data_IF_837247139315
#
_entry.id   IF_837247139315
#
_cell.length_a   1.000
_cell.length_b   1.000
_cell.length_c   1.000
_cell.angle_alpha   90.00
_cell.angle_beta   90.00
_cell.angle_gamma   90.00
#
_symmetry.space_group_name_H-M   'P 1'
#
loop_
_entity.id
_entity.type
_entity.pdbx_description
1 polymer ?
#
# COMPACT_ATOMS: atom_id res chain seq x y z
N UNK A 1 -49.59 14.32 6.22
CA UNK A 1 -49.76 13.23 5.04
C UNK A 1 -48.49 13.10 4.55
N UNK A 2 -47.16 12.87 4.44
CA UNK A 2 -46.30 12.74 3.52
C UNK A 2 -45.66 11.43 3.81
N UNK A 3 -45.74 10.87 2.20
CA UNK A 3 -45.05 9.49 2.02
C UNK A 3 -43.94 8.93 2.27
N UNK A 4 -43.03 8.54 3.44
CA UNK A 4 -42.35 7.99 3.54
C UNK A 4 -41.99 6.56 2.70
N UNK A 5 -41.49 6.73 1.31
CA UNK A 5 -41.68 5.54 0.58
C UNK A 5 -39.62 5.14 1.36
N UNK A 6 -40.19 4.21 2.63
CA UNK A 6 -38.58 3.48 2.87
C UNK A 6 -37.72 2.78 2.07
N UNK A 7 -36.55 3.23 1.57
CA UNK A 7 -35.50 1.85 0.95
C UNK A 7 -34.91 1.49 1.70
N UNK A 8 -35.40 0.60 1.46
CA UNK A 8 -34.69 -1.13 2.42
C UNK A 8 -33.64 -0.88 1.88
N UNK A 9 -32.49 -1.13 2.11
CA UNK A 9 -30.64 -1.42 1.38
C UNK A 9 -30.57 -2.52 2.71
N UNK A 10 -30.64 -3.99 2.45
CA UNK A 10 -30.26 -5.38 3.22
C UNK A 10 -28.75 -5.39 2.54
N UNK A 11 -27.73 -4.72 3.69
CA UNK A 11 -26.38 -5.43 3.82
C UNK A 11 -26.01 -6.93 4.15
N UNK A 12 -26.23 -7.74 3.31
CA UNK A 12 -25.66 -8.98 3.80
C UNK A 12 -24.14 -8.99 4.21
N UNK A 13 -23.89 -9.48 5.61
CA UNK A 13 -22.85 -9.21 5.98
C UNK A 13 -22.96 -10.65 6.88
N UNK A 14 -22.19 -11.81 6.31
CA UNK A 14 -21.60 -12.76 7.32
C UNK A 14 -22.68 -13.14 8.02
N UNK A 15 -23.88 -13.98 7.09
CA UNK A 15 -24.84 -14.98 7.77
C UNK A 15 -26.28 -14.23 8.74
N UNK A 16 -25.88 -12.69 9.19
CA UNK A 16 -27.12 -11.89 10.03
C UNK A 16 -27.62 -11.00 9.36
N UNK A 17 -28.78 -11.30 9.88
CA UNK A 17 -29.97 -10.56 9.33
C UNK A 17 -30.40 -9.27 10.25
N UNK A 18 -30.35 -7.94 9.27
CA UNK A 18 -30.51 -6.74 10.13
C UNK A 18 -31.71 -6.59 10.14
N UNK A 19 -32.33 -6.19 11.15
CA UNK A 19 -34.13 -6.24 11.09
C UNK A 19 -34.63 -4.69 11.64
N UNK A 20 -33.74 -3.73 11.08
CA UNK A 20 -34.01 -2.52 11.45
C UNK A 20 -32.68 -1.71 11.26
N UNK A 21 -32.93 -0.57 10.30
CA UNK A 21 -31.87 0.96 10.25
C UNK A 21 -32.66 1.91 10.41
N UNK A 22 -32.60 2.24 11.59
CA UNK A 22 -33.29 4.30 11.65
C UNK A 22 -32.42 5.11 10.95
N UNK A 23 -32.59 5.98 9.86
CA UNK A 23 -31.77 6.65 9.23
C UNK A 23 -32.08 7.88 9.99
N UNK A 24 -31.56 8.55 10.73
CA UNK A 24 -30.96 10.11 11.47
C UNK A 24 -30.49 11.18 10.31
N UNK A 25 -31.14 11.86 9.69
CA UNK A 25 -30.05 13.05 8.74
C UNK A 25 -30.23 13.99 9.75
N UNK A 26 -28.41 14.71 10.32
CA UNK A 26 -28.88 15.73 10.74
C UNK A 26 -28.30 16.75 9.73
N UNK A 27 -28.98 18.08 9.55
CA UNK A 27 -29.07 18.83 8.45
C UNK A 27 -27.61 19.59 8.04
N UNK A 28 -26.61 19.15 9.19
CA UNK A 28 -24.89 19.83 8.28
C UNK A 28 -23.70 18.83 9.02
N UNK A 29 -23.70 17.51 8.30
CA UNK A 29 -22.40 16.91 8.69
C UNK A 29 -22.51 15.84 7.95
N UNK A 30 -21.08 15.90 7.13
CA UNK A 30 -21.31 14.70 6.22
C UNK A 30 -20.07 13.40 6.85
N UNK A 31 -21.20 12.76 8.29
CA UNK A 31 -21.11 11.95 9.10
C UNK A 31 -22.28 10.51 8.78
N UNK A 32 -22.73 9.94 7.76
CA UNK A 32 -23.95 8.86 8.08
C UNK A 32 -23.42 7.72 9.17
N UNK A 33 -23.84 8.07 10.71
CA UNK A 33 -23.56 7.22 11.40
C UNK A 33 -24.77 6.46 11.55
N UNK A 34 -24.35 5.52 11.25
CA UNK A 34 -25.59 4.10 11.19
C UNK A 34 -24.70 2.88 12.35
N UNK A 35 -25.89 3.32 13.52
CA UNK A 35 -25.70 3.01 14.93
C UNK A 35 -26.04 1.11 14.72
N UNK A 36 -25.67 0.40 14.36
CA UNK A 36 -25.87 -1.14 14.15
C UNK A 36 -26.04 -1.41 16.02
N UNK A 37 -26.81 -1.57 16.76
CA UNK A 37 -27.34 -2.08 18.19
C UNK A 37 -27.19 -3.60 18.10
N UNK A 38 -25.92 -4.23 18.11
CA UNK A 38 -25.96 -5.30 18.66
C UNK A 38 -25.69 -5.23 20.22
N UNK A 39 -26.73 -6.77 20.69
CA UNK A 39 -26.91 -6.74 22.45
C UNK A 39 -25.15 -6.36 23.45
N UNK A 40 -25.22 -5.36 23.73
CA UNK A 40 -24.49 -4.95 24.65
C UNK A 40 -22.76 -4.18 24.42
N UNK A 41 -22.49 -4.11 23.65
CA UNK A 41 -20.63 -3.34 23.48
C UNK A 41 -21.20 -2.32 22.05
N UNK A 42 -21.63 -0.97 22.40
CA UNK A 42 -21.56 -0.45 21.72
C UNK A 42 -20.15 0.16 20.57
N UNK A 43 -19.77 -0.91 19.90
CA UNK A 43 -18.43 -0.96 19.01
C UNK A 43 -18.63 0.21 18.18
N UNK A 44 -18.75 1.04 18.24
CA UNK A 44 -18.07 2.43 17.01
C UNK A 44 -17.29 2.36 16.14
N UNK A 45 -18.26 2.23 15.34
CA UNK A 45 -17.09 2.69 13.43
C UNK A 45 -16.29 3.93 13.21
N UNK A 46 -15.18 3.75 14.08
CA UNK A 46 -14.56 5.37 14.29
C UNK A 46 -13.41 5.16 13.65
N UNK A 47 -13.24 4.44 12.56
CA UNK A 47 -12.66 4.16 11.05
C UNK A 47 -12.75 4.22 9.43
N UNK A 48 -13.98 4.91 9.73
CA UNK A 48 -14.39 4.84 8.28
C UNK A 48 -14.68 6.33 7.58
N UNK A 49 -14.59 7.17 6.24
CA UNK A 49 -15.05 7.92 5.87
C UNK A 49 -15.33 7.83 4.73
N UNK A 50 -16.25 8.82 4.34
CA UNK A 50 -16.61 8.74 2.73
C UNK A 50 -15.74 9.46 2.10
N UNK A 51 -15.55 8.72 0.35
CA UNK A 51 -15.14 9.57 -0.33
C UNK A 51 -15.65 10.39 -1.26
N UNK A 52 -15.42 11.60 -1.55
CA UNK A 52 -15.88 12.92 -2.06
C UNK A 52 -16.10 12.75 -3.47
N UNK A 53 -15.22 11.90 -4.47
CA UNK A 53 -15.07 11.60 -5.65
C UNK A 53 -15.83 10.18 -5.87
N UNK A 54 -15.87 8.96 -5.49
CA UNK A 54 -16.30 7.86 -5.62
C UNK A 54 -17.30 7.69 -4.80
N UNK A 55 -17.81 8.27 -3.75
CA UNK A 55 -18.77 8.11 -2.98
C UNK A 55 -18.69 6.70 -1.94
N UNK A 56 -17.82 5.92 -2.01
CA UNK A 56 -17.53 4.78 -1.08
C UNK A 56 -17.21 4.97 0.14
N UNK A 57 -17.58 4.44 1.26
CA UNK A 57 -17.46 4.52 2.78
C UNK A 57 -15.92 3.70 2.43
N UNK A 58 -14.82 3.99 2.85
CA UNK A 58 -13.48 3.21 3.35
C UNK A 58 -12.87 3.75 4.64
N UNK A 59 -12.30 2.94 4.74
CA UNK A 59 -11.17 3.13 6.31
C UNK A 59 -10.41 4.38 5.83
N UNK A 60 -10.17 5.32 7.20
CA UNK A 60 -9.08 6.30 7.06
C UNK A 60 -7.67 6.08 6.31
N UNK A 61 -7.09 4.75 6.83
CA UNK A 61 -5.95 4.46 6.48
C UNK A 61 -6.10 4.51 4.46
N UNK A 62 -7.12 4.89 3.74
CA UNK A 62 -7.40 4.71 2.21
C UNK A 62 -7.45 6.38 2.03
N UNK A 63 -7.37 7.00 3.20
CA UNK A 63 -7.28 8.37 2.94
C UNK A 63 -5.89 9.07 3.50
N UNK A 64 -5.58 10.03 2.37
CA UNK A 64 -3.85 10.47 2.49
C UNK A 64 -3.98 11.86 3.72
N UNK A 65 -3.28 11.83 4.75
CA UNK A 65 -3.25 13.26 5.93
C UNK A 65 -3.21 14.34 5.14
N UNK A 66 -4.06 15.64 5.43
CA UNK A 66 -4.03 16.80 5.05
C UNK A 66 -4.12 17.23 6.42
N UNK A 67 -3.09 18.38 6.69
CA UNK A 67 -3.29 19.31 7.95
C UNK A 67 -4.16 20.50 8.09
N UNK A 68 -4.42 21.00 6.89
CA UNK A 68 -5.16 22.15 6.69
C UNK A 68 -6.84 21.42 6.97
N UNK A 69 -7.03 20.02 6.67
CA UNK A 69 -8.66 19.66 6.68
C UNK A 69 -8.82 19.88 8.39
N UNK A 70 -10.29 20.21 9.14
CA UNK A 70 -10.13 19.63 10.20
C UNK A 70 -10.19 17.96 10.94
N UNK A 71 -10.62 17.50 10.41
CA UNK A 71 -9.91 15.70 10.36
C UNK A 71 -8.85 15.35 10.07
N UNK A 72 -7.85 16.28 9.79
CA UNK A 72 -6.46 15.78 9.15
C UNK A 72 -6.40 14.95 8.32
N UNK A 73 -7.79 14.92 6.77
CA UNK A 73 -7.71 13.85 6.19
C UNK A 73 -7.91 14.04 4.74
N UNK A 74 -7.63 14.00 4.05
CA UNK A 74 -8.10 14.17 2.07
C UNK A 74 -9.84 13.85 2.40
N UNK A 75 -10.00 14.63 1.72
CA UNK A 75 -11.82 14.16 1.17
C UNK A 75 -11.60 13.21 0.16
N UNK A 76 -10.60 13.00 -0.68
CA UNK A 76 -10.90 11.56 -1.42
C UNK A 76 -10.06 10.64 -1.12
N UNK A 77 -10.34 9.35 -1.72
CA UNK A 77 -9.49 8.30 -0.93
C UNK A 77 -8.45 8.49 -2.14
N UNK A 78 -7.12 7.75 -1.80
CA UNK A 78 -5.95 7.29 -2.26
C UNK A 78 -5.87 6.63 -3.47
N UNK A 79 -7.41 5.58 -3.96
CA UNK A 79 -7.30 5.14 -5.25
C UNK A 79 -7.72 6.12 -6.32
N UNK A 80 -8.84 7.17 -5.88
CA UNK A 80 -8.95 8.16 -6.52
C UNK A 80 -8.58 9.09 -6.89
N UNK A 81 -7.07 9.21 -6.11
CA UNK A 81 -5.94 10.56 -6.18
C UNK A 81 -4.92 9.92 -7.01
N UNK A 82 -4.69 8.23 -7.36
CA UNK A 82 -3.90 7.46 -7.77
C UNK A 82 -4.44 7.69 -9.05
N UNK A 83 -5.69 7.69 -9.59
CA UNK A 83 -6.42 7.50 -10.63
C UNK A 83 -6.19 9.17 -11.53
N UNK A 84 -6.66 9.93 -10.82
CA UNK A 84 -6.14 11.50 -11.07
C UNK A 84 -5.08 11.60 -11.91
N UNK A 85 -4.05 11.25 -10.65
CA UNK A 85 -2.65 11.43 -10.93
C UNK A 85 -1.98 10.72 -12.45
N UNK A 86 -2.60 9.44 -12.76
CA UNK A 86 -2.72 8.75 -13.98
C UNK A 86 -3.11 9.05 -15.09
N UNK A 87 -4.16 9.50 -14.87
CA UNK A 87 -5.21 10.43 -16.36
C UNK A 87 -4.11 11.72 -16.75
N UNK A 88 -3.36 13.13 -15.76
CA UNK A 88 -2.80 13.81 -15.74
C UNK A 88 -1.51 13.69 -15.71
N UNK A 89 -0.66 12.52 -16.02
CA UNK A 89 0.53 11.91 -16.03
C UNK A 89 1.35 12.86 -16.52
N UNK A 90 1.31 12.99 -18.14
CA UNK A 90 1.30 13.85 -19.49
C UNK A 90 1.47 15.36 -19.16
N UNK A 91 0.41 16.10 -18.08
CA UNK A 91 0.29 17.02 -17.98
C UNK A 91 1.17 17.83 -17.20
N UNK A 92 1.16 16.87 -15.91
CA UNK A 92 2.27 17.22 -15.10
C UNK A 92 3.89 16.71 -15.37
N UNK A 93 3.91 15.72 -16.24
CA UNK A 93 5.57 15.70 -16.74
C UNK A 93 5.78 16.87 -17.88
N UNK A 94 5.05 17.61 -18.95
CA UNK A 94 4.95 18.79 -19.20
C UNK A 94 5.01 19.98 -18.58
N UNK A 95 4.71 20.40 -17.54
CA UNK A 95 5.03 21.44 -16.56
C UNK A 95 6.02 21.14 -16.08
N UNK A 96 6.78 19.81 -15.61
CA UNK A 96 7.90 19.79 -14.59
C UNK A 96 9.02 20.04 -15.89
N UNK A 97 8.87 19.57 -17.13
CA UNK A 97 9.75 20.16 -18.28
C UNK A 97 9.87 21.25 -18.55
N UNK A 98 8.81 22.02 -18.51
CA UNK A 98 8.84 23.40 -18.87
C UNK A 98 9.79 24.61 -17.63
N UNK A 99 9.20 24.20 -16.61
CA UNK A 99 9.75 24.03 -15.30
C UNK A 99 10.93 24.39 -15.41
N UNK A 100 11.30 22.83 -15.50
CA UNK A 100 12.95 22.96 -15.61
C UNK A 100 14.26 23.09 -16.58
N UNK A 101 13.21 23.41 -17.82
CA UNK A 101 13.77 24.48 -18.52
C UNK A 101 13.91 25.82 -18.35
N UNK A 102 13.09 26.67 -17.89
CA UNK A 102 13.04 28.21 -17.31
C UNK A 102 13.53 28.43 -15.98
N UNK A 103 14.20 26.96 -15.22
CA UNK A 103 14.48 27.14 -13.68
C UNK A 103 16.11 26.46 -13.90
N UNK A 104 16.83 26.27 -14.58
CA UNK A 104 17.82 25.09 -15.27
C UNK A 104 18.73 25.08 -13.59
N UNK A 105 19.57 26.67 -13.42
CA UNK A 105 20.21 26.82 -12.50
C UNK A 105 19.39 26.19 -11.33
N UNK A 106 18.19 26.57 -10.84
CA UNK A 106 18.04 26.15 -9.63
C UNK A 106 17.66 24.59 -9.73
N UNK A 107 17.51 24.13 -10.69
CA UNK A 107 17.15 22.55 -10.69
C UNK A 107 18.62 22.00 -10.19
N UNK A 108 19.62 22.16 -10.89
CA UNK A 108 21.04 22.14 -10.96
C UNK A 108 21.12 22.04 -9.05
N UNK A 109 21.05 23.80 -8.25
CA UNK A 109 21.01 23.51 -7.21
C UNK A 109 19.69 22.78 -6.27
N UNK A 110 19.10 22.56 -6.83
CA UNK A 110 18.62 21.69 -5.68
C UNK A 110 18.91 20.25 -6.17
N UNK A 111 19.48 19.51 -7.21
CA UNK A 111 20.20 18.62 -7.65
C UNK A 111 21.41 18.46 -6.58
N UNK A 112 22.71 19.37 -6.82
CA UNK A 112 23.37 19.70 -6.15
C UNK A 112 22.99 19.43 -4.20
N UNK A 113 21.87 20.20 -3.32
CA UNK A 113 21.19 19.93 -2.11
C UNK A 113 20.75 18.84 -1.99
N UNK A 114 20.21 18.02 -3.07
CA UNK A 114 19.72 16.25 -3.17
C UNK A 114 20.68 15.46 -2.80
N UNK A 115 22.24 15.49 -3.38
CA UNK A 115 23.41 14.94 -3.46
C UNK A 115 24.11 15.02 -2.29
N UNK A 116 24.26 16.19 -1.76
CA UNK A 116 24.89 16.47 -0.27
C UNK A 116 23.82 16.05 1.06
N UNK A 117 22.85 15.55 0.91
CA UNK A 117 22.01 15.57 1.83
C UNK A 117 22.36 13.92 2.15
N UNK A 118 22.87 14.28 3.87
CA UNK A 118 23.01 13.19 4.40
C UNK A 118 22.47 12.05 4.25
N UNK A 119 21.33 11.93 4.19
CA UNK A 119 20.76 11.00 4.80
C UNK A 119 19.67 10.31 3.86
N UNK A 120 20.21 11.27 1.76
CA UNK A 120 19.81 10.34 0.64
C UNK A 120 21.17 9.50 0.65
N UNK A 121 22.40 10.27 0.61
CA UNK A 121 23.84 9.97 0.39
C UNK A 121 23.99 8.64 1.03
N UNK A 122 23.59 8.04 2.02
CA UNK A 122 23.71 7.29 2.94
C UNK A 122 22.48 6.31 2.85
N UNK A 123 21.11 6.54 2.36
CA UNK A 123 20.19 5.67 1.82
C UNK A 123 20.38 3.63 1.59
N UNK A 124 21.17 4.14 0.27
CA UNK A 124 21.45 2.81 -0.61
C UNK A 124 22.25 1.77 0.87
N UNK A 125 23.64 2.67 1.43
CA UNK A 125 24.39 1.70 2.06
C UNK A 125 23.63 1.40 3.52
N UNK A 126 23.14 2.18 4.38
CA UNK A 126 22.20 1.57 5.10
C UNK A 126 20.79 0.44 4.57
N UNK A 127 20.31 0.35 3.59
CA UNK A 127 19.53 -0.22 2.89
C UNK A 127 20.10 -1.63 2.65
N UNK A 128 21.53 -1.47 2.08
CA UNK A 128 22.56 -2.35 1.74
C UNK A 128 22.33 -3.75 3.34
N UNK A 129 23.12 -2.38 4.25
CA UNK A 129 23.30 -2.90 6.05
C UNK A 129 22.09 -4.04 6.40
N UNK A 130 20.90 -3.11 6.30
CA UNK A 130 19.97 -3.71 6.82
C UNK A 130 19.34 -5.18 5.95
N UNK A 131 19.66 -5.15 4.61
CA UNK A 131 19.27 -6.03 4.25
C UNK A 131 19.70 -7.83 4.42
N UNK A 132 21.48 -7.32 4.65
CA UNK A 132 22.22 -8.31 5.18
C UNK A 132 22.29 -8.70 6.23
N UNK A 133 22.05 -7.97 7.72
CA UNK A 133 21.76 -8.19 8.97
C UNK A 133 19.60 -9.05 8.56
N UNK A 134 18.58 -8.92 7.84
CA UNK A 134 17.66 -9.54 8.06
C UNK A 134 18.18 -10.75 7.34
N UNK A 135 18.67 -10.57 5.99
CA UNK A 135 18.94 -12.15 5.35
C UNK A 135 19.74 -13.16 7.20
N UNK A 136 20.84 -12.35 8.25
CA UNK A 136 21.36 -13.16 8.69
C UNK A 136 20.14 -13.93 9.64
N UNK A 137 19.63 -12.73 9.87
CA UNK A 137 18.29 -13.21 11.51
C UNK A 137 17.47 -14.00 10.94
N UNK A 138 17.40 -14.22 9.47
CA UNK A 138 16.24 -15.20 9.11
C UNK A 138 16.90 -16.39 8.50
N UNK A 139 18.30 -16.59 8.62
CA UNK A 139 18.75 -17.35 8.19
C UNK A 139 19.20 -18.66 9.24
N UNK A 140 19.06 -20.08 9.27
CA UNK A 140 18.81 -20.93 10.39
C UNK A 140 20.60 -21.43 10.34
N UNK A 141 21.11 -21.85 11.56
CA UNK A 141 22.40 -22.26 11.59
C UNK A 141 22.83 -23.53 11.01
N UNK A 142 23.63 -23.66 10.51
CA UNK A 142 23.98 -25.00 9.51
C UNK A 142 23.85 -24.78 7.66
N UNK A 143 22.68 -23.55 7.97
CA UNK A 143 22.47 -23.75 6.25
C UNK A 143 23.60 -22.77 5.08
N UNK A 144 24.51 -22.26 5.43
CA UNK A 144 25.18 -21.32 5.37
C UNK A 144 26.03 -21.64 3.89
N UNK A 145 26.68 -22.66 4.07
CA UNK A 145 27.26 -23.54 3.07
C UNK A 145 26.31 -23.86 1.50
N UNK A 146 24.61 -24.26 1.91
CA UNK A 146 23.79 -24.82 0.83
C UNK A 146 23.67 -23.31 0.76
N UNK A 147 23.15 -22.38 1.26
CA UNK A 147 22.64 -21.18 1.07
C UNK A 147 24.01 -20.70 -0.17
N UNK A 148 25.13 -20.71 0.32
CA UNK A 148 26.22 -20.44 -0.91
C UNK A 148 26.16 -20.78 -1.72
N UNK A 149 26.15 -22.06 -2.27
CA UNK A 149 25.95 -22.93 -3.14
C UNK A 149 25.18 -22.46 -4.30
N UNK A 150 23.45 -21.80 -3.79
CA UNK A 150 22.97 -21.49 -4.61
C UNK A 150 23.37 -20.11 -5.33
N UNK A 151 23.66 -19.56 -4.55
CA UNK A 151 24.34 -17.81 -5.16
C UNK A 151 25.32 -18.24 -5.93
N UNK A 152 26.29 -19.64 -5.77
CA UNK A 152 27.29 -19.53 -6.68
C UNK A 152 26.98 -20.44 -8.00
N UNK A 153 25.76 -20.91 -8.00
CA UNK A 153 25.13 -21.48 -9.33
C UNK A 153 24.59 -20.75 -9.52
N UNK A 154 24.00 -19.80 -9.40
CA UNK A 154 22.97 -18.64 -9.93
C UNK A 154 23.40 -18.74 -11.76
N UNK A 155 22.73 -19.09 -12.37
CA UNK A 155 22.47 -18.68 -13.93
C UNK A 155 23.11 -17.61 -14.43
N UNK A 156 23.57 -16.83 -15.32
CA UNK A 156 23.27 -15.29 -16.22
C UNK A 156 22.05 -15.17 -16.67
N UNK A 157 21.64 -14.13 -16.20
CA UNK A 157 20.24 -13.28 -16.92
C UNK A 157 19.70 -13.61 -15.44
N UNK A 158 19.67 -14.46 -14.38
CA UNK A 158 18.98 -14.66 -13.22
C UNK A 158 19.64 -14.13 -12.06
N UNK A 159 18.42 -13.94 -10.80
CA UNK A 159 18.85 -13.76 -9.48
C UNK A 159 18.38 -14.72 -8.80
N UNK A 160 18.99 -15.28 -7.53
CA UNK A 160 18.58 -15.85 -6.55
C UNK A 160 17.71 -15.24 -5.67
N UNK A 161 16.11 -15.32 -5.51
CA UNK A 161 15.17 -14.70 -5.05
C UNK A 161 14.44 -15.44 -3.86
N UNK A 162 14.00 -15.04 -2.86
CA UNK A 162 13.47 -15.75 -1.89
C UNK A 162 11.78 -15.77 -2.44
N UNK A 163 11.06 -16.88 -2.27
CA UNK A 163 9.82 -17.21 -2.66
C UNK A 163 9.16 -16.40 -1.82
N UNK A 164 9.15 -16.70 -0.47
CA UNK A 164 8.29 -16.10 0.78
C UNK A 164 9.65 -14.65 1.11
N UNK A 165 8.78 -13.89 0.67
CA UNK A 165 9.92 -12.58 1.62
C UNK A 165 10.23 -12.43 2.62
N UNK A 166 11.53 -12.40 2.79
CA UNK A 166 12.11 -12.33 4.54
C UNK A 166 11.54 -11.30 5.52
N UNK A 167 10.33 -10.24 4.23
CA UNK A 167 9.58 -8.62 4.34
C UNK A 167 8.39 -8.61 4.06
N UNK A 168 7.37 -9.31 4.35
CA UNK A 168 6.20 -9.07 4.27
C UNK A 168 5.33 -8.57 4.95
N UNK A 169 4.17 -7.65 4.59
CA UNK A 169 3.44 -7.08 5.44
C UNK A 169 2.35 -7.78 6.50
N UNK A 170 1.88 -9.24 5.82
CA UNK A 170 1.24 -10.20 6.75
C UNK A 170 2.29 -11.65 6.79
N UNK A 171 3.34 -11.29 6.23
CA UNK A 171 4.19 -13.10 6.05
C UNK A 171 5.52 -12.91 5.79
N UNK A 172 6.40 -13.15 6.49
CA UNK A 172 7.54 -13.21 6.05
C UNK A 172 8.40 -15.07 6.27
N UNK A 173 9.20 -14.83 5.12
CA UNK A 173 10.13 -16.14 5.13
C UNK A 173 11.23 -16.44 5.39
N UNK A 174 11.81 -17.41 5.57
CA UNK A 174 13.30 -17.59 6.17
C UNK A 174 14.90 -17.54 5.26
N UNK A 175 15.96 -17.24 5.26
CA UNK A 175 16.92 -17.44 4.51
C UNK A 175 17.28 -19.10 4.53
N UNK A 176 16.08 -19.77 3.75
CA UNK A 176 17.08 -21.19 3.45
C UNK A 176 16.51 -21.95 2.53
N UNK A 177 17.45 -22.98 2.02
CA UNK A 177 17.69 -23.80 0.53
C UNK A 177 16.23 -23.59 -0.12
N UNK A 178 15.12 -24.11 0.66
CA UNK A 178 14.16 -24.38 -0.01
C UNK A 178 13.35 -22.93 0.01
N UNK A 179 13.51 -21.76 0.79
CA UNK A 179 12.74 -20.34 -0.05
C UNK A 179 13.69 -19.89 -1.02
N UNK A 180 14.65 -20.44 -1.26
CA UNK A 180 15.26 -19.99 -2.82
C UNK A 180 14.83 -20.47 -3.91
N UNK A 181 14.37 -19.84 -4.95
CA UNK A 181 14.32 -19.99 -6.56
C UNK A 181 15.27 -19.18 -7.23
N UNK A 182 15.95 -19.72 -8.61
CA UNK A 182 16.45 -18.57 -9.35
C UNK A 182 15.38 -17.89 -10.07
N UNK A 183 15.14 -16.64 -10.49
CA UNK A 183 14.28 -15.69 -10.74
C UNK A 183 15.06 -14.83 -11.79
N UNK A 184 14.56 -15.32 -13.39
CA UNK A 184 14.91 -13.99 -14.46
C UNK A 184 15.16 -12.66 -13.66
N UNK A 185 16.44 -11.86 -13.87
CA UNK A 185 16.97 -10.78 -12.98
C UNK A 185 15.02 -9.79 -13.59
N UNK A 186 14.97 -9.46 -14.31
CA UNK A 186 13.88 -9.00 -14.79
C UNK A 186 12.32 -9.11 -13.90
N UNK A 187 11.82 -10.50 -13.54
CA UNK A 187 10.94 -10.58 -12.87
C UNK A 187 11.15 -10.50 -11.47
N UNK A 188 12.50 -11.12 -10.88
CA UNK A 188 12.96 -10.65 -9.68
C UNK A 188 12.73 -9.50 -9.46
N UNK A 189 13.09 -8.31 -10.18
CA UNK A 189 12.73 -6.65 -10.05
C UNK A 189 10.81 -6.46 -10.04
N UNK A 190 10.28 -7.29 -10.53
CA UNK A 190 8.82 -6.84 -10.77
C UNK A 190 8.07 -7.47 -9.86
N UNK A 191 8.63 -8.76 -9.08
CA UNK A 191 8.01 -9.11 -7.50
C UNK A 191 8.38 -8.55 -6.57
N UNK A 192 9.65 -8.04 -6.26
CA UNK A 192 9.84 -7.28 -4.94
C UNK A 192 9.69 -8.37 -3.84
N UNK A 193 8.56 -7.63 -2.80
CA UNK A 193 8.34 -8.67 -1.39
C UNK A 193 7.02 -8.73 -1.70
N UNK A 194 6.51 -9.46 -3.16
CA UNK A 194 5.53 -10.15 -3.53
C UNK A 194 5.51 -11.26 -3.31
N UNK A 195 4.65 -12.28 -3.25
CA UNK A 195 4.65 -13.79 -3.20
C UNK A 195 3.95 -13.39 -4.65
N UNK A 196 3.96 -14.23 -5.56
CA UNK A 196 3.51 -15.38 -6.73
C UNK A 196 3.07 -16.04 -6.02
N UNK A 197 1.50 -16.18 -6.18
CA UNK A 197 0.48 -17.05 -5.98
C UNK A 197 0.31 -17.49 -7.72
N UNK A 198 0.87 -19.05 -7.65
CA UNK A 198 0.11 -19.50 -8.94
C UNK A 198 -1.26 -19.94 -8.77
N UNK A 199 -2.46 -19.64 -9.55
CA UNK A 199 -3.35 -19.82 -9.52
C UNK A 199 -3.45 -21.21 -9.83
N UNK A 200 -4.28 -21.94 -9.15
CA UNK A 200 -4.22 -23.43 -9.08
C UNK A 200 -4.94 -23.45 -10.98
N UNK A 201 -4.02 -24.27 -11.82
CA UNK A 201 -4.99 -24.79 -12.93
C UNK A 201 -6.00 -25.66 -12.25
N UNK A 202 -7.34 -25.08 -12.23
CA UNK A 202 -8.37 -26.41 -12.13
C UNK A 202 -8.23 -27.24 -13.07
N UNK A 203 -7.91 -28.43 -13.12
CA UNK A 203 -7.67 -29.38 -13.81
C UNK A 203 -9.37 -30.26 -13.20
#
# INVERSE_FOLDING_TARGET
>A
MNDYRSLQIVYKINGLSIESCQTLKTPRESLVISVIYLIGRTTTLFNMKQCAKCSQILDLSRFSKQKRRKDGLSNQCKGCFSDYFKANREKYKKRYNEWRANNLEKARELERKNFQNPTRKHKHRINQAFRRVMQQHATFKGFEAEIRKIYDNCPEGYHVDHIMPLRGKNMCGLNVPWNLQYLPALENIRKNNKVILKKDEES
#
